data_IF_141549703768
#
_entry.id   IF_141549703768
#
_cell.length_a   1.000
_cell.length_b   1.000
_cell.length_c   1.000
_cell.angle_alpha   90.00
_cell.angle_beta   90.00
_cell.angle_gamma   90.00
#
_symmetry.space_group_name_H-M   'P 1'
#
loop_
_entity.id
_entity.type
_entity.pdbx_description
1 polymer ?
#
# COMPACT_ATOMS: atom_id res chain seq x y z
N UNK A 1 43.36 -18.28 -9.52
CA UNK A 1 42.24 -18.87 -8.60
C UNK A 1 41.54 -17.44 -8.10
N UNK A 2 41.83 -16.28 -8.45
CA UNK A 2 40.31 -14.98 -8.11
C UNK A 2 40.16 -14.83 -9.13
N UNK A 3 39.40 -15.73 -10.51
CA UNK A 3 38.34 -15.37 -11.18
C UNK A 3 37.23 -16.27 -11.02
N UNK A 4 37.32 -17.35 -10.26
CA UNK A 4 36.43 -18.15 -9.87
C UNK A 4 35.08 -17.74 -8.82
N UNK A 5 35.65 -17.19 -7.83
CA UNK A 5 35.13 -16.45 -7.00
C UNK A 5 34.19 -15.08 -7.03
N UNK A 6 34.78 -14.17 -8.13
CA UNK A 6 33.74 -13.30 -8.69
C UNK A 6 32.55 -13.56 -8.97
N UNK A 7 32.37 -15.11 -10.02
CA UNK A 7 31.51 -15.50 -10.69
C UNK A 7 30.57 -15.86 -9.96
N UNK A 8 30.88 -16.60 -8.76
CA UNK A 8 29.95 -16.99 -7.89
C UNK A 8 29.14 -15.96 -7.35
N UNK A 9 29.85 -15.24 -7.14
CA UNK A 9 29.39 -13.82 -6.34
C UNK A 9 28.31 -13.56 -6.92
N UNK A 10 28.30 -12.96 -8.21
CA UNK A 10 27.52 -12.34 -9.71
C UNK A 10 26.51 -13.60 -9.69
N UNK A 11 26.81 -14.46 -10.29
CA UNK A 11 25.60 -15.63 -9.84
C UNK A 11 24.56 -15.94 -8.62
N UNK A 12 25.40 -15.85 -7.75
CA UNK A 12 24.49 -15.46 -6.41
C UNK A 12 23.59 -14.41 -6.33
N UNK A 13 24.44 -13.08 -6.77
CA UNK A 13 23.14 -11.66 -6.39
C UNK A 13 22.55 -12.38 -7.83
N UNK A 14 22.43 -12.30 -8.61
CA UNK A 14 21.51 -12.41 -9.55
C UNK A 14 19.93 -13.69 -9.52
N UNK A 15 21.01 -14.64 -8.79
CA UNK A 15 19.63 -15.28 -8.31
C UNK A 15 19.14 -15.18 -6.97
N UNK A 16 19.60 -14.56 -6.28
CA UNK A 16 18.66 -13.70 -5.48
C UNK A 16 17.86 -12.82 -5.48
N UNK A 17 17.98 -11.72 -6.56
CA UNK A 17 17.50 -10.77 -7.18
C UNK A 17 16.57 -11.33 -8.49
N UNK A 18 16.27 -12.03 -9.13
CA UNK A 18 15.47 -12.68 -10.26
C UNK A 18 14.49 -13.59 -9.08
N UNK A 19 14.65 -14.50 -7.81
CA UNK A 19 13.83 -15.35 -6.84
C UNK A 19 13.18 -14.06 -6.22
N UNK A 20 13.92 -12.67 -6.07
CA UNK A 20 12.67 -11.86 -5.29
C UNK A 20 11.66 -11.40 -6.18
N UNK A 21 12.03 -10.72 -7.63
CA UNK A 21 11.31 -10.46 -8.43
C UNK A 21 10.00 -11.25 -8.74
N UNK A 22 10.16 -12.47 -8.62
CA UNK A 22 9.48 -14.09 -8.92
C UNK A 22 8.43 -13.81 -7.95
N UNK A 23 8.64 -13.08 -6.42
CA UNK A 23 7.42 -13.63 -5.82
C UNK A 23 6.40 -12.39 -5.36
N UNK A 24 6.95 -10.81 -6.07
CA UNK A 24 5.50 -9.99 -6.43
C UNK A 24 5.00 -9.95 -7.75
N UNK A 25 5.32 -10.44 -9.08
CA UNK A 25 4.80 -11.40 -10.09
C UNK A 25 4.16 -12.44 -10.06
N UNK A 26 3.63 -13.25 -9.24
CA UNK A 26 2.88 -14.72 -9.17
C UNK A 26 1.06 -13.86 -10.11
N UNK A 27 0.66 -15.10 -10.60
CA UNK A 27 -0.27 -15.16 -10.87
C UNK A 27 -1.34 -14.88 -9.91
N UNK A 28 -1.29 -15.17 -8.81
CA UNK A 28 -2.28 -14.90 -7.68
C UNK A 28 -2.29 -13.82 -7.14
N UNK A 29 -0.85 -12.85 -7.11
CA UNK A 29 -0.46 -11.57 -6.71
C UNK A 29 -1.23 -10.19 -7.73
N UNK A 30 -1.59 -10.62 -9.03
CA UNK A 30 -1.54 -10.34 -9.96
C UNK A 30 -3.63 -10.17 -9.93
N UNK A 31 -3.95 -11.66 -9.68
CA UNK A 31 -5.10 -11.72 -9.62
C UNK A 31 -6.05 -10.94 -8.44
N UNK A 32 -5.34 -10.87 -7.62
CA UNK A 32 -6.11 -10.66 -6.41
C UNK A 32 -5.81 -9.25 -6.69
N UNK A 33 -4.63 -8.20 -7.21
CA UNK A 33 -4.59 -6.66 -7.61
C UNK A 33 -5.56 -6.29 -8.12
N UNK A 34 -6.20 -6.96 -9.22
CA UNK A 34 -6.89 -6.68 -9.98
C UNK A 34 -8.18 -6.82 -9.92
N UNK A 35 -8.58 -7.77 -8.57
CA UNK A 35 -9.81 -8.05 -8.15
C UNK A 35 -9.83 -6.62 -6.97
N UNK A 36 -8.81 -6.25 -6.34
CA UNK A 36 -8.84 -5.25 -5.59
C UNK A 36 -9.34 -4.01 -5.96
N UNK A 37 -8.35 -3.40 -6.91
CA UNK A 37 -9.00 -2.67 -7.49
C UNK A 37 -10.46 -2.35 -8.07
N UNK A 38 -10.62 -3.21 -8.68
CA UNK A 38 -12.28 -2.90 -8.91
C UNK A 38 -13.40 -3.06 -7.78
N UNK A 39 -13.05 -3.63 -6.76
CA UNK A 39 -13.70 -3.48 -5.30
C UNK A 39 -13.46 -2.29 -4.92
N UNK A 40 -12.50 -1.07 -4.84
CA UNK A 40 -12.25 0.21 -4.23
C UNK A 40 -13.21 0.78 -5.69
N UNK A 41 -13.33 0.81 -6.56
CA UNK A 41 -13.60 1.10 -7.88
C UNK A 41 -14.68 1.22 -7.52
N UNK A 42 -15.64 0.25 -7.25
CA UNK A 42 -17.22 -0.44 -6.82
C UNK A 42 -17.63 0.69 -5.40
N UNK A 43 -16.38 0.61 -4.45
CA UNK A 43 -17.05 1.22 -3.38
C UNK A 43 -16.84 2.43 -3.52
N UNK A 44 -16.20 3.10 -4.29
CA UNK A 44 -16.32 4.56 -4.54
C UNK A 44 -17.25 5.00 -5.85
N UNK A 45 -18.21 4.28 -6.47
CA UNK A 45 -19.21 4.87 -7.17
C UNK A 45 -20.34 5.02 -6.72
N UNK A 46 -20.46 4.88 -5.00
CA UNK A 46 -21.26 5.41 -3.83
C UNK A 46 -20.34 6.84 -3.44
N UNK A 47 -20.54 8.10 -4.07
CA UNK A 47 -19.93 9.22 -3.76
C UNK A 47 -20.03 9.35 -1.94
N UNK A 48 -20.95 8.83 -1.30
CA UNK A 48 -20.88 8.85 0.14
C UNK A 48 -20.56 7.92 0.92
N UNK A 49 -19.81 6.89 0.34
CA UNK A 49 -19.18 5.32 0.71
C UNK A 49 -17.98 6.23 2.00
N UNK A 50 -17.09 6.70 1.65
CA UNK A 50 -16.23 7.34 2.38
C UNK A 50 -16.70 8.12 3.98
N UNK A 51 -17.88 9.47 3.36
CA UNK A 51 -18.72 9.46 4.28
C UNK A 51 -19.30 8.56 5.37
N UNK A 52 -19.72 7.33 4.56
CA UNK A 52 -20.53 6.21 5.72
C UNK A 52 -19.48 5.72 6.58
N UNK A 53 -18.00 5.68 6.40
CA UNK A 53 -17.04 4.54 7.01
C UNK A 53 -16.47 5.77 8.04
N UNK A 54 -16.18 6.73 8.20
CA UNK A 54 -15.50 7.84 9.04
C UNK A 54 -16.43 8.70 9.22
N UNK A 55 -17.55 8.48 9.57
CA UNK A 55 -18.74 9.52 10.02
C UNK A 55 -18.47 10.96 9.18
N UNK A 56 -18.44 12.20 9.40
CA UNK A 56 -18.28 13.70 8.85
C UNK A 56 -17.03 14.13 9.06
N UNK A 57 -16.15 13.36 7.55
CA UNK A 57 -14.71 13.33 7.56
C UNK A 57 -14.43 15.13 8.11
N UNK A 58 -13.78 15.78 8.43
CA UNK A 58 -13.88 17.22 9.10
C UNK A 58 -12.89 17.68 7.92
N UNK A 59 -14.06 19.00 7.73
CA UNK A 59 -13.01 19.80 6.72
C UNK A 59 -12.05 20.73 7.22
N UNK A 60 -10.75 20.49 6.37
CA UNK A 60 -9.18 21.52 6.51
C UNK A 60 -9.87 22.57 6.48
N UNK A 61 -10.34 23.16 8.09
CA UNK A 61 -10.48 24.41 8.60
C UNK A 61 -10.75 24.08 9.69
N UNK A 62 -10.72 24.72 10.83
CA UNK A 62 -11.50 24.84 12.08
C UNK A 62 -13.00 24.08 12.80
N UNK A 63 -12.89 23.61 13.34
CA UNK A 63 -14.01 23.48 14.93
C UNK A 63 -15.00 22.67 13.98
N UNK A 64 -15.63 21.33 14.38
CA UNK A 64 -16.15 21.17 15.04
C UNK A 64 -16.71 19.64 15.71
N UNK A 65 -16.55 19.70 16.78
CA UNK A 65 -16.13 18.74 17.66
C UNK A 65 -17.45 17.26 17.50
N UNK A 66 -17.08 16.30 16.65
CA UNK A 66 -17.84 15.03 16.54
C UNK A 66 -16.76 14.24 16.53
N UNK A 67 -16.87 12.65 17.29
CA UNK A 67 -16.36 12.07 17.66
C UNK A 67 -15.28 11.66 16.37
N UNK A 68 -14.26 11.46 17.53
CA UNK A 68 -12.67 11.53 16.83
C UNK A 68 -12.47 9.99 15.54
N UNK A 69 -12.99 10.92 14.25
CA UNK A 69 -13.54 9.69 12.74
C UNK A 69 -12.77 7.96 13.44
N UNK A 70 -12.98 7.39 12.86
CA UNK A 70 -12.05 6.12 13.21
C UNK A 70 -11.28 6.07 12.23
N UNK A 71 -10.12 6.65 12.72
CA UNK A 71 -9.31 7.26 11.35
C UNK A 71 -8.64 5.60 10.97
N UNK A 72 -8.44 4.86 11.18
CA UNK A 72 -8.23 3.37 10.77
C UNK A 72 -9.54 2.35 10.63
N UNK A 73 -10.07 2.27 9.62
CA UNK A 73 -11.02 0.86 9.74
C UNK A 73 -10.33 -0.05 9.13
N UNK A 74 -10.90 -1.47 8.65
CA UNK A 74 -10.63 -2.50 7.81
C UNK A 74 -10.44 -1.92 6.46
N UNK A 75 -11.20 -0.95 5.90
CA UNK A 75 -11.03 -0.90 4.41
C UNK A 75 -10.41 0.60 3.84
N UNK A 76 -10.72 1.86 5.13
CA UNK A 76 -10.69 2.84 4.83
C UNK A 76 -9.80 3.69 5.74
N UNK A 77 -9.11 5.03 5.58
CA UNK A 77 -8.33 5.85 6.45
C UNK A 77 -8.56 7.10 6.44
N UNK A 78 -8.28 7.96 7.38
CA UNK A 78 -8.55 9.29 7.36
C UNK A 78 -7.22 9.77 8.08
N UNK A 79 -6.63 10.97 7.27
CA UNK A 79 -5.04 11.61 7.63
C UNK A 79 -6.13 12.76 9.11
N UNK A 80 -4.76 13.03 10.02
CA UNK A 80 -5.03 14.72 10.48
C UNK A 80 -5.67 15.46 9.61
N UNK A 81 -4.78 15.66 8.05
CA UNK A 81 -5.05 16.96 7.38
C UNK A 81 -6.71 16.54 6.64
N UNK A 82 -7.19 15.76 6.92
CA UNK A 82 -8.47 15.69 6.41
C UNK A 82 -8.10 14.65 5.11
N UNK A 83 -7.18 14.44 4.53
CA UNK A 83 -6.85 13.35 3.58
C UNK A 83 -7.69 11.98 3.79
N UNK A 84 -7.31 11.12 2.74
CA UNK A 84 -8.16 9.45 3.69
C UNK A 84 -8.03 8.73 2.46
N UNK A 85 -8.05 7.15 2.33
CA UNK A 85 -7.65 6.47 1.22
C UNK A 85 -8.42 5.40 1.80
N UNK A 86 -9.26 4.72 0.42
CA UNK A 86 -10.12 3.45 0.11
C UNK A 86 -8.71 2.55 0.07
N UNK A 87 -8.51 1.40 0.68
CA UNK A 87 -8.04 0.19 0.29
C UNK A 87 -7.87 -0.94 0.98
N UNK A 88 -7.27 -1.80 0.14
CA UNK A 88 -7.32 -3.03 0.39
C UNK A 88 -5.78 -3.80 0.39
N UNK A 89 -5.66 -4.33 1.33
CA UNK A 89 -4.38 -5.26 1.69
C UNK A 89 -4.40 -6.43 1.41
N UNK A 90 -3.25 -7.24 1.62
CA UNK A 90 -3.30 -8.65 1.71
C UNK A 90 -1.97 -9.00 2.35
N UNK A 91 -1.39 -9.99 2.92
CA UNK A 91 -0.53 -10.26 3.94
C UNK A 91 -0.22 -11.88 4.03
N UNK A 92 0.87 -11.93 3.27
CA UNK A 92 1.28 -13.77 3.02
C UNK A 92 1.07 -14.50 4.45
N UNK A 93 0.64 -13.65 5.16
CA UNK A 93 0.34 -14.70 6.81
C UNK A 93 -0.94 -15.05 6.45
N UNK A 94 -2.00 -14.73 5.30
CA UNK A 94 -3.18 -14.80 4.95
C UNK A 94 -3.59 -15.81 4.07
N UNK A 95 -2.91 -15.49 3.19
CA UNK A 95 -2.25 -16.29 1.58
C UNK A 95 -0.83 -16.39 1.34
N UNK A 96 -0.20 -17.34 1.60
CA UNK A 96 1.08 -17.62 1.51
C UNK A 96 1.38 -17.50 -0.25
N UNK A 97 0.36 -17.72 -0.96
CA UNK A 97 0.68 -17.44 -2.61
C UNK A 97 0.33 -15.54 -2.83
N UNK A 98 -0.11 -15.26 -2.12
CA UNK A 98 0.16 -13.88 -2.01
C UNK A 98 0.92 -12.80 -1.50
N UNK A 99 1.89 -12.79 -1.85
CA UNK A 99 3.24 -12.10 -1.22
C UNK A 99 2.57 -10.27 -0.61
N UNK A 100 2.62 -9.85 0.53
CA UNK A 100 2.51 -8.25 1.32
C UNK A 100 2.11 -7.32 -0.05
N UNK A 101 1.24 -7.14 -0.02
CA UNK A 101 0.25 -5.97 -0.95
C UNK A 101 -0.25 -4.97 -0.64
N UNK A 102 -0.13 -3.50 -0.29
CA UNK A 102 -1.25 -2.62 -0.33
C UNK A 102 -1.76 -2.43 -1.52
N UNK A 103 -3.06 -1.76 -2.09
CA UNK A 103 -3.60 -1.07 -2.97
C UNK A 103 -4.48 0.02 -2.42
N UNK A 104 -4.65 0.72 -3.03
CA UNK A 104 -5.73 2.25 -2.02
C UNK A 104 -5.43 3.20 -3.29
N UNK A 105 -7.17 4.05 -2.87
CA UNK A 105 -7.37 5.32 -4.09
C UNK A 105 -7.17 6.18 -2.78
N UNK A 106 -6.97 7.21 -3.33
CA UNK A 106 -6.67 8.74 -2.04
C UNK A 106 -7.81 9.63 -2.36
N UNK A 107 -8.01 10.69 -1.43
CA UNK A 107 -8.64 11.74 -2.06
C UNK A 107 -7.91 12.88 -2.75
N UNK A 108 -6.45 12.68 -2.94
CA UNK A 108 -5.81 13.85 -3.85
C UNK A 108 -6.17 13.13 -5.27
N UNK A 109 -6.53 11.82 -5.89
CA UNK A 109 -7.22 11.59 -7.07
C UNK A 109 -6.05 10.71 -7.79
N UNK A 110 -5.33 10.22 -6.83
CA UNK A 110 -3.93 9.31 -7.40
C UNK A 110 -4.51 7.50 -6.56
N UNK A 111 -4.06 6.47 -7.18
CA UNK A 111 -3.79 5.60 -7.05
C UNK A 111 -2.47 5.43 -6.52
N UNK A 112 -2.18 3.98 -5.23
CA UNK A 112 -1.10 3.65 -4.36
C UNK A 112 -1.18 2.18 -4.26
N UNK A 113 0.65 1.70 -4.50
CA UNK A 113 0.38 0.81 -3.53
C UNK A 113 1.67 0.43 -2.81
N UNK A 114 2.16 -0.46 -1.99
CA UNK A 114 3.10 -0.40 -1.22
C UNK A 114 2.83 -2.25 -0.82
N UNK A 115 4.50 -2.73 -1.04
CA UNK A 115 5.13 -3.99 -0.50
C UNK A 115 5.26 -4.07 1.06
N UNK A 116 4.53 -2.99 1.93
CA UNK A 116 5.18 -3.13 3.30
C UNK A 116 4.11 -4.15 3.85
N UNK A 117 5.11 -4.81 4.64
CA UNK A 117 3.94 -5.58 6.08
C UNK A 117 3.27 -4.68 6.85
N UNK A 118 2.03 -4.32 6.36
CA UNK A 118 1.27 -4.27 7.82
C UNK A 118 0.52 -5.23 9.04
N UNK A 119 1.14 -6.18 8.35
CA UNK A 119 0.51 -7.41 9.16
C UNK A 119 -1.35 -7.57 8.68
N UNK A 120 -1.61 -9.08 9.51
CA UNK A 120 -3.26 -9.38 9.39
C UNK A 120 -4.25 -8.02 10.10
N UNK A 121 -5.17 -7.52 9.28
CA UNK A 121 -5.84 -6.60 9.67
C UNK A 121 -5.26 -4.88 9.91
N UNK A 122 -4.23 -4.70 9.50
CA UNK A 122 -3.61 -3.85 9.67
C UNK A 122 -3.19 -3.44 11.15
N UNK A 123 -3.12 -4.60 11.77
CA UNK A 123 -3.11 -4.42 13.14
C UNK A 123 -1.32 -3.62 13.59
N UNK A 124 -0.13 -3.29 12.66
CA UNK A 124 0.39 -2.83 12.50
C UNK A 124 0.16 -0.82 13.44
N UNK A 125 -1.02 -0.83 12.39
CA UNK A 125 -1.33 0.69 12.69
C UNK A 125 -2.16 1.04 13.84
N UNK A 126 -2.43 -0.49 13.98
CA UNK A 126 -3.66 -0.53 15.46
C UNK A 126 -3.20 0.68 16.48
N UNK A 127 -1.88 0.11 17.04
CA UNK A 127 -1.13 1.09 18.18
C UNK A 127 -0.45 2.39 17.97
N UNK A 128 -0.26 2.99 16.89
CA UNK A 128 0.30 3.87 16.38
C UNK A 128 -1.05 4.85 16.59
N UNK A 129 -0.73 6.14 16.22
CA UNK A 129 -1.02 7.34 16.21
C UNK A 129 -1.33 8.11 14.93
N UNK A 130 -2.48 8.64 14.63
CA UNK A 130 -3.12 8.69 13.42
C UNK A 130 -2.52 9.69 12.87
N UNK A 131 -1.13 9.46 11.60
CA UNK A 131 -0.64 9.98 10.38
C UNK A 131 -0.83 11.20 10.34
N UNK A 132 -0.66 12.32 10.38
CA UNK A 132 -0.22 14.02 10.02
C UNK A 132 -0.93 14.07 8.84
N UNK A 133 -0.77 13.49 8.09
CA UNK A 133 -0.97 13.10 6.03
C UNK A 133 -0.85 12.42 5.66
N UNK A 134 -1.26 12.42 4.16
CA UNK A 134 -0.89 11.05 3.65
C UNK A 134 0.50 11.00 3.30
N UNK A 135 0.89 12.44 2.77
CA UNK A 135 2.45 12.33 2.07
C UNK A 135 3.25 11.62 3.29
N UNK A 136 3.09 12.14 4.76
CA UNK A 136 4.15 11.23 5.62
C UNK A 136 4.01 9.73 5.74
N UNK A 137 2.42 9.29 5.64
CA UNK A 137 2.06 8.21 5.39
C UNK A 137 2.82 7.46 3.97
N UNK A 138 2.79 7.93 3.04
CA UNK A 138 3.14 7.23 2.01
C UNK A 138 4.79 7.17 2.08
N UNK A 139 5.67 8.12 2.92
CA UNK A 139 7.20 8.40 3.39
C UNK A 139 7.69 6.65 4.29
N UNK A 140 6.16 6.74 5.27
CA UNK A 140 6.55 5.84 6.32
C UNK A 140 6.32 4.28 5.78
N UNK A 141 5.23 4.03 4.75
CA UNK A 141 4.98 3.12 4.19
C UNK A 141 5.25 2.26 2.95
N UNK A 142 6.36 3.40 2.76
CA UNK A 142 6.90 3.37 1.09
C UNK A 142 5.68 2.96 -0.16
N UNK A 143 4.94 4.17 0.11
CA UNK A 143 3.66 4.12 -1.04
C UNK A 143 4.03 4.75 -1.88
N UNK A 144 4.23 4.02 -3.60
CA UNK A 144 4.29 4.39 -4.83
C UNK A 144 3.38 4.35 -5.42
N UNK A 145 3.02 5.68 -6.65
CA UNK A 145 1.92 5.94 -7.29
C UNK A 145 2.15 5.05 -8.74
N UNK A 146 0.73 4.71 -8.88
CA UNK A 146 0.35 4.11 -10.00
C UNK A 146 -0.85 4.72 -11.35
N UNK A 147 -1.11 4.04 -12.31
CA UNK A 147 -2.34 4.60 -13.02
C UNK A 147 -3.73 3.64 -12.26
N UNK A 148 -3.60 2.71 -11.70
CA UNK A 148 -4.98 2.15 -11.43
C UNK A 148 -5.44 0.85 -12.20
N UNK A 149 -4.34 0.91 -13.14
CA UNK A 149 -4.25 -0.44 -13.76
C UNK A 149 -3.12 -1.17 -14.18
N UNK A 150 -2.44 -0.43 -14.57
CA UNK A 150 -0.60 -1.11 -14.94
C UNK A 150 -0.54 -2.44 -13.61
N UNK A 151 0.94 -2.59 -14.31
CA UNK A 151 1.46 -3.98 -13.02
C UNK A 151 2.46 -3.30 -12.57
N UNK A 152 2.60 -2.07 -12.31
CA UNK A 152 3.53 -1.17 -11.72
C UNK A 152 3.51 -1.81 -10.24
N UNK A 153 2.08 -1.92 -10.21
CA UNK A 153 1.78 -2.11 -8.25
C UNK A 153 2.00 -3.55 -7.84
N UNK A 154 2.94 -4.29 -9.10
CA UNK A 154 3.54 -5.45 -8.76
C UNK A 154 4.69 -5.74 -8.47
N UNK A 155 5.58 -4.87 -8.81
CA UNK A 155 6.99 -3.99 -8.29
C UNK A 155 6.84 -3.99 -7.07
N UNK A 156 8.17 -4.10 -6.28
CA UNK A 156 8.46 -3.92 -4.51
C UNK A 156 8.28 -2.22 -4.77
N UNK A 157 8.61 -1.53 -3.25
CA UNK A 157 8.35 -0.39 -3.70
C UNK A 157 9.40 -0.39 -2.24
N UNK A 158 9.50 -1.44 -1.22
CA UNK A 158 10.67 -1.17 -0.23
C UNK A 158 12.14 -1.20 -1.01
N UNK A 159 12.56 -1.98 -2.10
CA UNK A 159 13.67 -1.89 -2.82
C UNK A 159 13.63 -0.48 -4.12
N UNK A 160 12.73 0.17 -3.81
CA UNK A 160 12.72 1.59 -4.64
C UNK A 160 13.29 2.80 -3.47
N UNK A 161 13.05 2.72 -2.12
CA UNK A 161 13.58 3.43 -1.55
C UNK A 161 14.96 3.14 -1.27
N UNK A 162 15.66 2.20 -1.09
CA UNK A 162 17.30 1.95 -1.40
C UNK A 162 18.12 2.38 -2.49
N UNK A 163 17.28 3.09 -3.58
CA UNK A 163 17.95 3.39 -4.95
C UNK A 163 18.01 5.06 -5.01
N UNK A 164 19.57 5.21 -5.20
CA UNK A 164 19.76 6.98 -5.59
C UNK A 164 18.84 6.90 -6.29
N UNK A 165 18.12 7.97 -6.67
CA UNK A 165 17.58 9.16 -7.51
C UNK A 165 18.89 8.85 -8.95
N UNK A 166 18.59 8.45 -9.86
CA UNK A 166 19.73 8.63 -10.83
C UNK A 166 19.03 9.67 -12.20
#
# INVERSE_FOLDING_TARGET
MAAILAFFVLAGAVVVATRRDGIHRTKERRAWKDSAIEQIRKDLENPDFPIERFGRVPQSLGEFAMSDPNWLTSDTMVFRDGAWLVYRAQTHKVDPKVHDIFIAKASDGHWYFSDYHFCVGMMVLSSEEQPESLEAFREACCLARFDGTSDDALNSTTERRGRPDG
#
